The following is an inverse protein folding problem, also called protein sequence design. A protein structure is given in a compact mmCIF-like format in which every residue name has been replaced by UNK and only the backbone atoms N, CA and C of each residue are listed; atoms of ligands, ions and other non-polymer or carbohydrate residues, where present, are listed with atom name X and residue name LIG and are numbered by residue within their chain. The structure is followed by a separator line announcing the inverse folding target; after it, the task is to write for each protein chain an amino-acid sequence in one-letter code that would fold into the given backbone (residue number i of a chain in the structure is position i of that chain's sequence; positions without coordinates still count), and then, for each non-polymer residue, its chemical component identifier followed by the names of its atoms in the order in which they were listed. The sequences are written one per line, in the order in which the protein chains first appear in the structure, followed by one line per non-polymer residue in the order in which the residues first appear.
data_IF_779736513821
#
_entry.id   IF_779736513821
#
_cell.length_a   1.000
_cell.length_b   1.000
_cell.length_c   1.000
_cell.angle_alpha   90.00
_cell.angle_beta   90.00
_cell.angle_gamma   90.00
#
_symmetry.space_group_name_H-M   'P 1'
#
loop_
_entity.id
_entity.type
_entity.pdbx_description
1 polymer ?
#
# COMPACT_ATOMS: atom_id res chain seq x y z
N UNK A 1 -43.98 4.79 -31.19
CA UNK A 1 -43.88 5.16 -31.95
C UNK A 1 -42.58 6.59 -31.96
N UNK A 2 -40.90 6.37 -32.98
CA UNK A 2 -40.32 7.40 -32.58
C UNK A 2 -39.17 7.25 -31.26
N UNK A 3 -37.87 6.74 -31.67
CA UNK A 3 -36.78 6.74 -30.96
C UNK A 3 -36.17 8.06 -31.15
N UNK A 4 -35.07 8.74 -30.17
CA UNK A 4 -33.81 7.54 -29.65
C UNK A 4 -32.66 8.92 -30.37
N UNK A 5 -31.92 9.48 -29.50
CA UNK A 5 -30.63 9.62 -29.87
C UNK A 5 -29.08 10.08 -28.24
N UNK A 6 -28.88 9.36 -28.10
CA UNK A 6 -27.45 9.52 -26.93
C UNK A 6 -26.33 10.31 -27.73
N UNK A 7 -25.69 11.05 -26.68
CA UNK A 7 -24.24 12.05 -27.21
C UNK A 7 -23.73 12.68 -25.85
N UNK A 8 -22.22 11.84 -25.38
CA UNK A 8 -21.95 12.22 -24.73
C UNK A 8 -21.00 13.36 -24.54
N UNK A 9 -20.32 14.41 -23.74
CA UNK A 9 -19.17 15.32 -23.29
C UNK A 9 -19.20 15.21 -21.96
N UNK A 10 -17.68 15.00 -21.62
CA UNK A 10 -16.70 15.17 -20.56
C UNK A 10 -17.16 16.38 -19.40
N UNK A 11 -16.81 16.51 -18.34
CA UNK A 11 -16.51 17.77 -17.10
C UNK A 11 -15.27 17.98 -16.99
N UNK A 12 -14.99 18.98 -17.20
CA UNK A 12 -13.45 19.65 -17.03
C UNK A 12 -13.12 19.58 -15.18
N UNK A 13 -11.92 19.69 -15.46
CA UNK A 13 -11.47 19.21 -13.68
C UNK A 13 -10.63 20.84 -13.25
N UNK A 14 -10.76 21.55 -11.96
CA UNK A 14 -10.11 22.77 -12.08
C UNK A 14 -9.24 22.71 -10.46
N UNK A 15 -7.99 22.83 -10.63
CA UNK A 15 -7.05 23.44 -9.46
C UNK A 15 -6.96 23.21 -8.60
N UNK A 16 -5.59 22.95 -7.75
CA UNK A 16 -5.28 23.33 -6.56
C UNK A 16 -3.83 23.27 -6.51
N UNK A 17 -2.79 24.25 -6.62
CA UNK A 17 -1.45 24.16 -6.15
C UNK A 17 -1.25 24.24 -4.78
N UNK A 18 -0.39 23.77 -4.20
CA UNK A 18 0.67 24.04 -3.14
C UNK A 18 1.86 24.57 -3.32
N UNK A 19 2.77 25.48 -3.23
CA UNK A 19 3.97 26.06 -3.22
C UNK A 19 4.95 25.40 -2.14
N UNK A 20 6.39 25.00 -2.39
CA UNK A 20 7.10 25.18 -1.38
C UNK A 20 8.40 25.81 -1.96
N UNK A 21 9.16 26.57 -1.41
CA UNK A 21 10.40 27.27 -1.92
C UNK A 21 11.35 26.56 -1.23
N UNK A 22 12.45 26.42 -1.17
CA UNK A 22 14.12 26.71 -0.76
C UNK A 22 15.20 27.04 -2.09
N UNK A 23 15.68 28.20 -2.03
CA UNK A 23 17.23 28.66 -2.03
C UNK A 23 18.24 28.03 -2.93
N UNK A 24 18.14 29.22 -3.27
CA UNK A 24 19.53 29.52 -4.69
C UNK A 24 21.32 29.04 -4.71
N UNK A 25 22.31 29.09 -5.65
CA UNK A 25 22.95 29.49 -5.85
C UNK A 25 24.07 28.13 -6.48
N UNK A 26 24.82 27.84 -7.78
CA UNK A 26 25.51 29.02 -8.59
C UNK A 26 25.76 28.31 -9.94
N UNK A 27 25.54 29.14 -10.88
CA UNK A 27 26.39 29.22 -12.02
C UNK A 27 27.17 28.00 -12.56
N UNK A 28 26.40 27.66 -13.89
CA UNK A 28 26.90 27.68 -15.59
C UNK A 28 28.60 26.79 -15.21
N UNK A 29 28.42 25.94 -16.17
CA UNK A 29 29.34 25.95 -17.41
C UNK A 29 29.21 24.78 -18.73
N UNK A 30 28.52 25.09 -19.65
CA UNK A 30 28.80 24.05 -21.24
C UNK A 30 29.71 22.66 -20.76
N UNK A 31 28.59 21.96 -21.75
CA UNK A 31 29.17 20.89 -22.47
C UNK A 31 30.61 20.61 -22.64
N UNK A 32 31.10 19.51 -22.93
CA UNK A 32 31.63 18.86 -23.90
C UNK A 32 31.88 17.40 -23.71
N UNK A 33 31.08 16.46 -25.31
CA UNK A 33 32.00 15.24 -24.73
C UNK A 33 33.10 14.93 -24.89
N UNK A 34 33.53 13.86 -24.05
CA UNK A 34 34.15 12.55 -24.13
C UNK A 34 33.85 11.98 -23.53
N UNK A 35 33.78 10.37 -24.48
CA UNK A 35 33.69 9.23 -24.29
C UNK A 35 34.61 8.72 -23.43
N UNK A 36 34.59 8.56 -22.40
CA UNK A 36 35.60 7.88 -21.50
C UNK A 36 35.25 6.59 -20.71
N UNK A 37 35.55 5.77 -20.69
CA UNK A 37 35.37 4.29 -20.01
C UNK A 37 35.35 4.71 -18.69
N UNK A 38 34.38 4.75 -17.97
CA UNK A 38 33.83 5.28 -16.28
C UNK A 38 34.11 3.74 -15.79
N UNK A 39 35.41 4.00 -14.72
CA UNK A 39 35.44 2.28 -14.18
C UNK A 39 33.32 2.12 -13.33
N UNK A 40 33.08 1.65 -13.71
CA UNK A 40 31.45 1.42 -12.42
C UNK A 40 32.36 1.29 -11.19
N UNK A 41 32.45 2.44 -10.23
CA UNK A 41 32.82 2.74 -8.70
C UNK A 41 31.24 1.50 -7.95
N UNK A 42 31.58 0.62 -7.79
CA UNK A 42 30.72 -0.32 -7.00
C UNK A 42 30.39 0.05 -5.55
N UNK A 43 29.64 1.39 -5.38
CA UNK A 43 29.58 1.28 -3.82
C UNK A 43 28.81 0.13 -3.38
N UNK A 44 29.39 -0.82 -2.67
CA UNK A 44 28.52 -2.03 -2.14
C UNK A 44 28.13 -1.08 -1.02
N UNK A 45 26.77 -0.65 -0.45
CA UNK A 45 26.41 -1.00 0.42
C UNK A 45 25.70 -2.13 1.63
N UNK A 46 26.57 -2.55 2.68
CA UNK A 46 25.80 -3.45 3.22
C UNK A 46 24.48 -3.17 4.05
N UNK A 47 23.65 -3.87 3.09
CA UNK A 47 21.98 -3.93 3.36
C UNK A 47 22.37 -4.70 4.85
N UNK A 48 21.76 -3.35 6.10
CA UNK A 48 21.54 -4.20 7.08
C UNK A 48 20.57 -4.95 7.33
N UNK A 49 20.95 -6.11 7.40
CA UNK A 49 20.01 -7.51 7.25
C UNK A 49 19.63 -6.67 9.05
N UNK A 50 18.58 -6.22 9.37
CA UNK A 50 18.11 -5.80 10.80
C UNK A 50 17.43 -7.34 10.95
N UNK A 51 18.03 -8.37 11.66
CA UNK A 51 17.30 -9.14 12.53
C UNK A 51 16.97 -8.50 13.96
N UNK A 52 15.48 -8.35 13.31
CA UNK A 52 14.76 -8.04 14.88
C UNK A 52 14.22 -8.95 16.10
N UNK A 53 15.45 -9.04 16.60
CA UNK A 53 15.16 -9.74 17.77
C UNK A 53 14.10 -9.43 18.58
N UNK A 54 13.14 -9.67 17.82
CA UNK A 54 12.08 -9.54 18.86
C UNK A 54 10.49 -10.75 18.34
N UNK A 55 10.04 -10.70 19.41
CA UNK A 55 8.38 -11.38 19.44
C UNK A 55 7.57 -11.06 18.31
N UNK A 56 7.17 -11.84 17.37
CA UNK A 56 6.48 -11.15 15.87
C UNK A 56 5.10 -12.14 16.11
N UNK A 57 3.92 -10.49 15.69
CA UNK A 57 2.56 -11.58 15.64
C UNK A 57 2.86 -11.61 14.34
N UNK A 58 1.86 -12.68 13.60
CA UNK A 58 2.00 -12.65 12.43
C UNK A 58 0.37 -12.64 11.92
N UNK A 59 -0.07 -12.08 10.61
CA UNK A 59 -1.32 -11.68 10.18
C UNK A 59 -1.38 -12.12 8.59
N UNK A 60 -2.54 -13.32 8.04
CA UNK A 60 -2.60 -12.95 6.92
C UNK A 60 -3.90 -12.16 6.45
N UNK A 61 -3.57 -10.94 4.93
CA UNK A 61 -4.68 -10.37 4.39
C UNK A 61 -4.94 -11.00 3.44
N UNK A 62 -6.22 -11.55 2.87
CA UNK A 62 -5.92 -12.48 1.51
C UNK A 62 -7.40 -11.52 0.80
N UNK A 63 -7.15 -10.92 -0.44
CA UNK A 63 -8.14 -10.05 -1.33
C UNK A 63 -7.71 -10.44 -2.41
N UNK A 64 -8.59 -9.13 -3.19
CA UNK A 64 -8.31 -8.78 -5.14
C UNK A 64 -8.10 -7.56 -4.67
N UNK A 65 -7.50 -6.94 -5.72
CA UNK A 65 -7.20 -6.00 -6.28
C UNK A 65 -8.42 -5.08 -6.81
N UNK A 66 -9.48 -6.70 -7.29
CA UNK A 66 -10.67 -6.00 -8.38
C UNK A 66 -11.79 -6.20 -7.47
N UNK A 67 -11.99 -6.64 -6.26
CA UNK A 67 -12.84 -6.86 -5.12
C UNK A 67 -13.14 -6.11 -3.88
N UNK A 68 -13.90 -6.11 -3.54
CA UNK A 68 -14.35 -4.74 -2.38
C UNK A 68 -14.14 -5.77 -0.98
N UNK A 69 -13.77 -6.95 -0.70
CA UNK A 69 -13.46 -7.87 0.03
C UNK A 69 -12.41 -8.12 0.55
N UNK A 70 -11.89 -7.90 2.02
CA UNK A 70 -11.00 -9.01 2.49
C UNK A 70 -11.06 -9.69 3.15
N UNK A 71 -10.16 -11.00 3.63
CA UNK A 71 -10.14 -12.09 4.51
C UNK A 71 -8.85 -11.67 5.48
N UNK A 72 -9.02 -11.40 6.74
CA UNK A 72 -8.06 -11.57 7.61
C UNK A 72 -8.27 -12.46 8.27
N UNK A 73 -6.95 -13.51 9.11
CA UNK A 73 -6.06 -14.44 9.82
C UNK A 73 -5.60 -13.67 10.62
N UNK A 74 -5.37 -14.19 12.10
CA UNK A 74 -4.76 -14.47 12.96
C UNK A 74 -4.52 -13.29 13.76
N UNK A 75 -5.22 -11.97 13.54
CA UNK A 75 -5.63 -11.43 14.17
C UNK A 75 -6.06 -11.91 16.03
N UNK A 76 -5.93 -11.01 16.77
CA UNK A 76 -6.12 -11.22 18.45
C UNK A 76 -7.84 -10.81 18.51
N UNK A 77 -8.38 -11.17 19.52
CA UNK A 77 -10.15 -10.70 19.89
C UNK A 77 -10.08 -9.25 20.13
N UNK A 78 -9.33 -8.48 20.51
CA UNK A 78 -8.91 -7.04 20.70
C UNK A 78 -8.79 -6.09 19.80
N UNK A 79 -8.43 -6.83 19.15
CA UNK A 79 -7.89 -6.12 17.10
C UNK A 79 -9.41 -6.60 16.24
N UNK A 80 -9.73 -7.17 16.09
CA UNK A 80 -11.09 -8.01 16.18
C UNK A 80 -12.40 -7.17 16.18
N UNK A 81 -12.58 -6.68 17.93
CA UNK A 81 -12.94 -5.93 18.06
C UNK A 81 -12.93 -4.54 18.02
N UNK A 82 -11.49 -3.82 17.57
CA UNK A 82 -11.11 -2.54 17.00
C UNK A 82 -11.57 -2.78 15.83
N UNK A 83 -11.39 -3.14 14.89
CA UNK A 83 -11.75 -3.11 13.43
C UNK A 83 -13.42 -3.51 13.13
N UNK A 84 -13.66 -3.96 14.39
CA UNK A 84 -16.03 -3.80 14.49
C UNK A 84 -16.08 -2.76 14.25
N UNK A 85 -15.66 -2.20 15.58
CA UNK A 85 -16.03 -0.83 16.13
C UNK A 85 -15.71 0.42 14.63
N UNK A 86 -14.52 0.47 14.04
CA UNK A 86 -13.81 0.62 12.82
C UNK A 86 -14.69 0.58 11.61
N UNK A 87 -15.51 -0.75 11.24
CA UNK A 87 -16.21 -0.96 10.23
C UNK A 87 -17.64 -1.46 10.18
N UNK A 88 -18.48 -0.88 11.01
CA UNK A 88 -19.46 -0.82 11.84
C UNK A 88 -20.09 -1.89 11.25
N UNK A 89 -20.44 -2.27 9.97
CA UNK A 89 -21.13 -3.02 8.90
C UNK A 89 -20.38 -3.67 8.05
N UNK A 90 -18.76 -3.55 8.45
CA UNK A 90 -18.48 -4.36 7.52
C UNK A 90 -17.85 -5.90 7.62
N UNK A 91 -17.45 -6.28 8.68
CA UNK A 91 -17.24 -7.30 9.82
C UNK A 91 -17.65 -8.59 9.74
N UNK A 92 -17.58 -9.67 8.83
CA UNK A 92 -18.58 -10.79 9.03
C UNK A 92 -17.41 -12.12 9.96
N UNK A 93 -17.78 -12.90 10.15
CA UNK A 93 -17.02 -13.90 10.74
C UNK A 93 -16.81 -14.81 9.26
N UNK A 94 -15.67 -15.78 9.29
CA UNK A 94 -15.12 -16.81 8.29
C UNK A 94 -14.63 -17.66 9.08
N UNK A 95 -14.51 -19.09 8.33
CA UNK A 95 -13.36 -20.15 8.63
C UNK A 95 -11.89 -19.59 9.19
N UNK A 96 -11.42 -19.65 10.67
CA UNK A 96 -10.38 -19.38 11.11
C UNK A 96 -10.13 -17.54 10.98
N UNK A 97 -10.88 -16.93 10.41
CA UNK A 97 -10.86 -15.43 10.27
C UNK A 97 -12.32 -14.34 10.52
N UNK A 98 -11.74 -13.57 9.76
CA UNK A 98 -12.38 -12.43 9.30
C UNK A 98 -12.61 -11.77 8.37
N UNK A 99 -14.42 -11.76 7.55
CA UNK A 99 -14.34 -11.31 6.58
C UNK A 99 -14.69 -9.50 6.15
N UNK A 100 -14.03 -8.83 5.96
CA UNK A 100 -14.71 -7.31 5.51
C UNK A 100 -14.29 -6.89 4.70
N UNK A 101 -15.76 -5.87 4.11
CA UNK A 101 -16.15 -5.25 3.06
C UNK A 101 -15.22 -4.08 2.54
N UNK A 102 -14.14 -4.34 2.55
CA UNK A 102 -13.06 -2.93 2.18
C UNK A 102 -12.34 -3.52 0.87
N UNK A 103 -11.62 -2.20 0.20
CA UNK A 103 -10.88 -3.06 -0.51
C UNK A 103 -9.06 -3.08 0.34
N UNK A 104 -8.26 -4.25 -0.78
CA UNK A 104 -6.83 -4.34 0.13
C UNK A 104 -6.18 -3.28 0.84
N UNK A 105 -6.34 -2.17 -0.39
CA UNK A 105 -5.55 -1.13 0.07
C UNK A 105 -5.72 -0.51 1.22
N UNK A 106 -7.06 -0.40 1.75
CA UNK A 106 -8.16 0.04 3.10
C UNK A 106 -7.93 -0.63 4.23
N UNK A 107 -7.48 -2.19 4.04
CA UNK A 107 -7.19 -3.01 5.26
C UNK A 107 -5.68 -2.49 5.41
N UNK A 108 -4.91 -2.56 4.65
CA UNK A 108 -3.64 -3.00 4.72
C UNK A 108 -3.22 -1.63 5.78
N UNK A 109 -3.95 -0.74 4.98
CA UNK A 109 -2.93 1.01 5.61
C UNK A 109 -3.98 1.14 6.99
N UNK A 110 -5.36 0.34 7.30
CA UNK A 110 -5.73 0.28 8.78
C UNK A 110 -4.99 -0.95 9.67
N UNK A 111 -4.33 -2.04 8.98
CA UNK A 111 -3.46 -2.96 9.85
C UNK A 111 -2.22 -2.47 9.97
N UNK A 112 -1.60 -1.15 9.03
CA UNK A 112 -0.35 -0.17 9.30
C UNK A 112 -0.68 0.64 10.82
N UNK A 113 -1.85 0.71 10.90
CA UNK A 113 -2.01 1.62 12.00
C UNK A 113 -1.84 0.75 13.23
N UNK A 114 -2.00 -0.22 12.96
CA UNK A 114 -1.94 -1.26 14.23
C UNK A 114 -0.39 -1.91 14.61
N UNK A 115 0.68 -1.05 13.86
CA UNK A 115 1.73 -1.53 13.67
C UNK A 115 2.03 -2.52 12.77
N UNK A 116 1.43 -3.17 12.14
CA UNK A 116 1.76 -4.18 10.94
C UNK A 116 2.49 -3.63 10.30
N UNK A 117 3.83 -4.86 9.54
CA UNK A 117 4.34 -4.34 7.96
C UNK A 117 4.01 -5.25 7.06
N UNK A 118 3.77 -4.90 5.93
CA UNK A 118 3.53 -6.28 5.39
C UNK A 118 5.08 -6.74 5.43
N UNK A 119 5.10 -8.09 4.76
CA UNK A 119 6.49 -9.00 4.77
C UNK A 119 6.82 -9.38 3.45
N UNK A 120 5.38 -9.76 3.17
CA UNK A 120 5.42 -10.68 1.59
C UNK A 120 4.36 -10.24 1.38
N UNK A 121 4.25 -10.47 0.25
CA UNK A 121 2.82 -10.42 -0.85
C UNK A 121 2.80 -11.65 -2.02
N UNK A 122 2.07 -12.74 -2.04
CA UNK A 122 2.20 -13.50 -2.96
C UNK A 122 0.69 -13.88 -3.57
N UNK A 123 0.19 -13.98 -4.85
CA UNK A 123 -0.80 -14.25 -5.65
C UNK A 123 -0.68 -13.48 -6.84
N UNK A 124 -2.22 -13.25 -7.69
CA UNK A 124 -1.86 -12.92 -9.32
C UNK A 124 -3.55 -12.47 -8.98
N UNK A 125 -4.14 -13.03 -8.94
CA UNK A 125 -5.86 -12.56 -9.08
C UNK A 125 -6.36 -12.45 -7.61
N UNK A 126 -6.17 -13.11 -6.83
CA UNK A 126 -6.06 -13.01 -5.50
C UNK A 126 -4.77 -13.15 -4.69
N UNK A 127 -4.60 -12.00 -3.76
CA UNK A 127 -3.14 -11.70 -3.67
C UNK A 127 -3.44 -12.16 -1.90
N UNK A 128 -2.31 -12.74 -1.42
CA UNK A 128 -2.13 -12.60 -0.05
C UNK A 128 -0.73 -12.10 0.36
N UNK A 129 -1.02 -11.08 1.54
CA UNK A 129 -0.38 -9.96 2.31
C UNK A 129 0.18 -11.06 3.82
N UNK A 130 1.07 -11.41 3.97
CA UNK A 130 1.80 -11.51 5.21
C UNK A 130 2.23 -10.12 5.89
N UNK A 131 1.82 -10.43 7.12
CA UNK A 131 2.09 -8.61 7.96
C UNK A 131 2.16 -9.01 8.74
N UNK A 132 3.72 -8.70 9.55
CA UNK A 132 4.03 -9.38 11.10
C UNK A 132 3.84 -7.65 12.02
N UNK A 133 3.63 -8.00 13.06
CA UNK A 133 3.99 -6.35 14.26
C UNK A 133 4.95 -7.18 15.38
N UNK A 134 5.62 -6.09 15.95
CA UNK A 134 6.84 -6.17 17.18
C UNK A 134 5.62 -6.54 18.24
N UNK A 135 5.73 -7.54 19.30
CA UNK A 135 4.92 -7.67 20.36
C UNK A 135 5.66 -7.60 21.39
#
# INVERSE_FOLDING_TARGET
MSEGAVGLKEPQNLNSEVVSTVVSAASAASLNAATANVPANVVTIPVPILQSEGNFAYVTVKGSLHDYTCTIFGLNQAEVQALSKRFESGVKACVNGIMVAVPPMVMLNTLAQLSYKVVCSCGEAEICWTMQREV
#
